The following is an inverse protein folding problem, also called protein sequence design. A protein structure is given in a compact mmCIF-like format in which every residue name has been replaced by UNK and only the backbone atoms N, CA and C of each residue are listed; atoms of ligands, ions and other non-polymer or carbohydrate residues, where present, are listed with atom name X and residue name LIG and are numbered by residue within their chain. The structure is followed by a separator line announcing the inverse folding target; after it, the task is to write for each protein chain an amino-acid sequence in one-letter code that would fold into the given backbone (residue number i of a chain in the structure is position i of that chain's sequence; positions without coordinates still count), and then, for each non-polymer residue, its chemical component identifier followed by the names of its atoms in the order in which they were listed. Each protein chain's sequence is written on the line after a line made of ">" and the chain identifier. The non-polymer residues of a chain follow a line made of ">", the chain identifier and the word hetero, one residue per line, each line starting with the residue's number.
data_IF_608206818347
#
_entry.id   IF_608206818347
#
_cell.length_a   1.000
_cell.length_b   1.000
_cell.length_c   1.000
_cell.angle_alpha   90.00
_cell.angle_beta   90.00
_cell.angle_gamma   90.00
#
_symmetry.space_group_name_H-M   'P 1'
#
loop_
_entity.id
_entity.type
_entity.pdbx_description
1 polymer ?
#
# COMPACT_ATOMS: atom_id res chain seq x y z
N UNK A 1 66.44 53.54 -124.19
CA UNK A 1 65.40 53.30 -123.01
C UNK A 1 64.83 52.00 -122.93
N UNK A 2 65.58 51.33 -121.84
CA UNK A 2 65.95 49.38 -121.83
C UNK A 2 64.84 48.83 -121.82
N UNK A 3 64.48 47.97 -122.64
CA UNK A 3 63.90 46.63 -122.17
C UNK A 3 63.89 46.11 -120.64
N UNK A 4 65.20 45.83 -120.90
CA UNK A 4 66.48 45.16 -119.73
C UNK A 4 65.74 45.64 -118.32
N UNK A 5 65.95 46.72 -118.37
CA UNK A 5 65.29 47.26 -116.95
C UNK A 5 64.09 47.27 -116.51
N UNK A 6 63.44 47.48 -117.46
CA UNK A 6 61.56 47.21 -117.15
C UNK A 6 61.67 45.69 -116.96
N UNK A 7 62.04 45.00 -117.74
CA UNK A 7 62.32 43.66 -116.96
C UNK A 7 63.25 43.00 -115.42
N UNK A 8 63.88 43.81 -115.31
CA UNK A 8 64.35 43.63 -114.39
C UNK A 8 63.62 44.14 -113.31
N UNK A 9 62.70 45.64 -113.37
CA UNK A 9 61.77 45.98 -112.45
C UNK A 9 60.66 45.08 -112.13
N UNK A 10 60.19 44.43 -112.82
CA UNK A 10 59.25 43.27 -112.93
C UNK A 10 59.47 42.58 -112.03
N UNK A 11 60.85 41.81 -112.72
CA UNK A 11 60.86 40.79 -111.71
C UNK A 11 61.65 40.75 -110.16
N UNK A 12 62.12 42.08 -109.64
CA UNK A 12 62.12 42.59 -108.15
C UNK A 12 61.06 42.83 -108.01
N UNK A 13 60.11 43.51 -108.48
CA UNK A 13 58.62 43.95 -107.74
C UNK A 13 57.74 42.26 -107.44
N UNK A 14 57.86 41.21 -108.21
CA UNK A 14 57.58 39.85 -108.32
C UNK A 14 58.08 39.35 -107.04
N UNK A 15 59.53 39.29 -106.85
CA UNK A 15 59.83 38.73 -105.57
C UNK A 15 59.82 39.60 -104.70
N UNK A 16 59.72 40.75 -104.14
CA UNK A 16 59.01 41.45 -103.03
C UNK A 16 57.92 41.03 -103.00
N UNK A 17 57.13 41.46 -104.24
CA UNK A 17 55.38 40.67 -103.16
C UNK A 17 56.02 39.55 -103.07
N UNK A 18 55.91 38.33 -103.18
CA UNK A 18 56.27 36.93 -103.13
C UNK A 18 57.04 36.75 -101.60
N UNK A 19 57.72 37.95 -101.07
CA UNK A 19 58.51 38.25 -100.05
C UNK A 19 57.58 38.27 -98.91
N UNK A 20 56.70 39.60 -98.99
CA UNK A 20 55.74 40.12 -98.10
C UNK A 20 54.26 39.05 -97.99
N UNK A 21 53.90 38.70 -99.23
CA UNK A 21 52.52 37.42 -99.18
C UNK A 21 53.59 36.10 -98.11
N UNK A 22 54.90 35.42 -98.05
CA UNK A 22 55.10 34.94 -97.06
C UNK A 22 55.34 35.40 -95.94
N UNK A 23 55.59 36.70 -96.04
CA UNK A 23 55.67 36.76 -94.33
C UNK A 23 54.23 37.48 -93.91
N UNK A 24 53.28 37.70 -94.39
CA UNK A 24 51.77 37.61 -94.21
C UNK A 24 51.11 36.03 -93.67
N UNK A 25 52.11 34.66 -94.38
CA UNK A 25 51.62 33.58 -93.73
C UNK A 25 52.31 33.22 -92.80
N UNK A 26 53.08 33.71 -92.42
CA UNK A 26 53.76 33.22 -91.27
C UNK A 26 53.64 33.88 -89.93
N UNK A 27 53.24 35.01 -90.43
CA UNK A 27 52.64 36.05 -89.25
C UNK A 27 50.88 35.21 -88.89
N UNK A 28 50.17 34.70 -89.38
CA UNK A 28 49.11 34.17 -89.53
C UNK A 28 49.15 32.71 -89.07
N UNK A 29 50.75 32.06 -89.72
CA UNK A 29 50.34 30.82 -88.42
C UNK A 29 50.92 31.00 -87.72
N UNK A 30 51.57 31.75 -86.91
CA UNK A 30 52.57 32.47 -85.30
C UNK A 30 51.15 32.55 -84.68
N UNK A 31 50.37 33.83 -85.13
CA UNK A 31 48.81 34.46 -84.57
C UNK A 31 48.24 32.65 -84.55
N UNK A 32 47.77 31.55 -84.97
CA UNK A 32 46.92 30.17 -85.07
C UNK A 32 48.09 29.74 -84.05
N UNK A 33 48.98 29.42 -83.81
CA UNK A 33 49.15 28.70 -82.66
C UNK A 33 49.56 29.49 -81.44
N UNK A 34 49.68 30.85 -81.45
CA UNK A 34 49.82 31.19 -80.38
C UNK A 34 48.32 30.92 -79.50
N UNK A 35 47.21 31.28 -80.36
CA UNK A 35 45.59 31.18 -80.11
C UNK A 35 45.81 29.57 -79.53
N UNK A 36 46.18 28.68 -80.10
CA UNK A 36 45.83 27.24 -79.99
C UNK A 36 46.74 27.03 -78.32
N UNK A 37 47.48 27.30 -78.06
CA UNK A 37 48.52 27.43 -77.43
C UNK A 37 48.03 28.14 -76.19
N UNK A 38 47.26 29.04 -76.60
CA UNK A 38 46.03 30.15 -75.41
C UNK A 38 44.85 29.07 -75.16
N UNK A 39 44.40 28.82 -76.10
CA UNK A 39 42.96 27.71 -75.90
C UNK A 39 43.23 25.91 -75.24
N UNK A 40 44.21 25.94 -75.59
CA UNK A 40 44.57 24.67 -75.04
C UNK A 40 45.07 24.54 -73.15
N UNK A 41 46.02 25.68 -72.91
CA UNK A 41 46.00 25.99 -71.65
C UNK A 41 45.03 26.11 -70.92
N UNK A 42 44.07 27.19 -71.31
CA UNK A 42 42.90 27.66 -70.68
C UNK A 42 41.88 26.27 -70.53
N UNK A 43 41.92 25.48 -71.34
CA UNK A 43 40.85 24.00 -70.82
C UNK A 43 41.64 23.22 -69.71
N UNK A 44 42.80 23.40 -69.81
CA UNK A 44 43.67 22.38 -68.88
C UNK A 44 43.30 23.12 -67.66
N UNK A 45 43.55 24.09 -67.13
CA UNK A 45 43.47 25.39 -66.24
C UNK A 45 41.63 24.92 -65.44
N UNK A 46 40.95 25.08 -66.69
CA UNK A 46 39.41 25.17 -66.00
C UNK A 46 39.30 23.37 -66.00
N UNK A 47 39.93 21.96 -66.31
CA UNK A 47 39.37 21.13 -66.27
C UNK A 47 40.03 20.92 -64.75
N UNK A 48 41.18 21.34 -64.53
CA UNK A 48 41.77 21.38 -62.93
C UNK A 48 41.70 22.03 -61.67
N UNK A 49 40.80 23.12 -62.31
CA UNK A 49 39.85 23.98 -60.97
C UNK A 49 38.82 22.82 -60.93
N UNK A 50 38.26 22.54 -61.82
CA UNK A 50 36.66 21.88 -61.52
C UNK A 50 36.69 20.74 -61.23
N UNK A 51 38.11 19.78 -61.34
CA UNK A 51 38.28 18.67 -60.39
C UNK A 51 38.58 18.92 -58.78
N UNK A 52 39.44 20.20 -58.69
CA UNK A 52 39.84 20.28 -57.63
C UNK A 52 38.56 20.98 -56.48
N UNK A 53 37.86 21.07 -57.40
CA UNK A 53 36.32 22.02 -56.80
C UNK A 53 35.59 21.05 -56.63
N UNK A 54 35.63 19.76 -57.63
CA UNK A 54 34.51 18.36 -57.13
C UNK A 54 35.34 17.56 -55.89
N UNK A 55 36.53 17.81 -55.87
CA UNK A 55 37.38 16.77 -54.83
C UNK A 55 36.79 17.51 -53.45
N UNK A 56 37.26 18.67 -53.18
CA UNK A 56 37.05 19.41 -51.61
C UNK A 56 35.01 19.44 -51.87
N UNK A 57 34.44 19.12 -52.28
CA UNK A 57 33.15 19.32 -52.11
C UNK A 57 32.99 17.30 -51.57
N UNK A 58 33.30 16.94 -52.58
CA UNK A 58 33.42 15.51 -51.59
C UNK A 58 33.89 14.75 -50.46
N UNK A 59 35.04 15.65 -50.13
CA UNK A 59 35.74 16.00 -48.60
C UNK A 59 34.68 16.59 -47.90
N UNK A 60 34.44 17.49 -48.27
CA UNK A 60 33.38 18.31 -47.31
C UNK A 60 31.65 17.00 -47.06
N UNK A 61 31.22 16.82 -48.18
CA UNK A 61 30.10 16.12 -48.01
C UNK A 61 30.38 14.45 -47.14
N UNK A 62 31.73 13.98 -47.16
CA UNK A 62 31.56 12.12 -46.54
C UNK A 62 32.57 12.81 -45.07
N UNK A 63 33.02 14.09 -44.87
CA UNK A 63 32.80 14.65 -43.19
C UNK A 63 31.58 14.49 -42.83
N UNK A 64 30.77 15.41 -43.71
CA UNK A 64 29.24 15.72 -43.06
C UNK A 64 28.59 14.44 -43.01
N UNK A 65 28.67 13.22 -43.93
CA UNK A 65 27.82 11.94 -43.89
C UNK A 65 28.45 11.36 -42.22
N UNK A 66 29.92 11.82 -42.59
CA UNK A 66 30.96 10.52 -41.15
C UNK A 66 30.26 11.33 -39.80
N UNK A 67 30.16 12.41 -39.79
CA UNK A 67 29.79 13.12 -38.80
C UNK A 67 28.13 13.12 -38.32
N UNK A 68 26.98 12.93 -39.01
CA UNK A 68 25.78 12.16 -39.43
C UNK A 68 25.43 10.57 -38.59
N UNK A 69 26.23 10.07 -39.16
CA UNK A 69 26.57 8.40 -38.74
C UNK A 69 27.44 8.57 -37.22
N UNK A 70 28.08 8.98 -37.04
CA UNK A 70 28.40 9.28 -35.38
C UNK A 70 27.41 9.92 -34.45
N UNK A 71 26.37 10.94 -34.98
CA UNK A 71 25.59 11.16 -34.09
C UNK A 71 24.34 10.01 -34.29
N UNK A 72 24.12 9.65 -35.14
CA UNK A 72 23.34 8.64 -35.31
C UNK A 72 23.46 7.56 -34.36
N UNK A 73 24.76 7.05 -34.01
CA UNK A 73 25.35 5.94 -33.35
C UNK A 73 24.67 6.41 -31.92
N UNK A 74 25.34 7.43 -31.61
CA UNK A 74 25.36 8.06 -29.96
C UNK A 74 23.53 7.80 -29.50
N UNK A 75 22.72 8.65 -30.64
CA UNK A 75 21.39 8.69 -30.30
C UNK A 75 20.91 7.24 -30.42
N UNK A 76 21.03 6.25 -31.13
CA UNK A 76 21.11 5.25 -30.67
C UNK A 76 21.00 4.69 -29.68
N UNK A 77 22.21 4.77 -28.78
CA UNK A 77 22.87 4.30 -27.31
C UNK A 77 22.28 4.78 -26.65
N UNK A 78 21.83 6.43 -26.49
CA UNK A 78 20.81 7.01 -26.08
C UNK A 78 19.55 6.50 -25.55
N UNK A 79 19.03 6.27 -26.92
CA UNK A 79 17.86 5.21 -27.03
C UNK A 79 17.96 4.03 -26.05
N UNK A 80 18.85 3.28 -26.38
CA UNK A 80 18.80 1.86 -25.60
C UNK A 80 18.72 2.45 -23.88
N UNK A 81 19.92 3.61 -23.67
CA UNK A 81 19.79 3.73 -22.28
C UNK A 81 18.87 3.79 -21.57
N UNK A 82 17.60 5.34 -22.36
CA UNK A 82 16.60 5.34 -22.05
C UNK A 82 15.59 4.47 -22.09
N UNK A 83 15.60 3.40 -22.59
CA UNK A 83 14.85 2.01 -22.77
C UNK A 83 14.74 1.41 -21.38
N UNK A 84 16.31 1.06 -21.16
CA UNK A 84 16.79 0.60 -19.94
C UNK A 84 16.40 1.08 -18.28
N UNK A 85 16.33 2.46 -18.39
CA UNK A 85 15.92 3.35 -17.47
C UNK A 85 14.32 3.02 -17.30
N UNK A 86 13.92 2.80 -18.43
CA UNK A 86 12.21 3.32 -18.51
C UNK A 86 11.55 1.62 -18.05
N UNK A 87 12.59 0.96 -18.20
CA UNK A 87 12.14 -0.80 -18.27
C UNK A 87 12.27 -0.58 -16.26
N UNK A 88 13.08 -0.41 -15.80
CA UNK A 88 13.80 -0.68 -14.59
C UNK A 88 12.86 0.42 -13.66
N UNK A 89 12.38 1.73 -13.63
CA UNK A 89 11.33 2.52 -13.04
C UNK A 89 10.08 1.62 -13.15
N UNK A 90 9.60 1.15 -14.62
CA UNK A 90 8.59 0.12 -15.03
C UNK A 90 8.52 -1.30 -13.67
N UNK A 91 9.06 -2.01 -13.25
CA UNK A 91 9.78 -2.87 -12.34
C UNK A 91 9.75 -2.31 -10.91
N UNK A 92 10.36 -0.78 -10.61
CA UNK A 92 10.33 -0.64 -9.33
C UNK A 92 8.81 -0.21 -8.94
N UNK A 93 8.27 0.59 -9.73
CA UNK A 93 6.64 0.72 -9.59
C UNK A 93 5.67 -0.43 -9.63
N UNK A 94 5.91 -1.06 -10.67
CA UNK A 94 5.56 -2.59 -9.69
C UNK A 94 5.77 -3.59 -8.57
N UNK A 95 6.72 -3.07 -8.11
CA UNK A 95 7.15 -3.56 -6.83
C UNK A 95 6.32 -2.61 -6.06
N UNK A 96 6.18 -1.49 -5.73
CA UNK A 96 5.60 -0.74 -5.03
C UNK A 96 4.52 -0.78 -4.99
N UNK A 97 3.58 -0.99 -6.42
CA UNK A 97 2.24 -1.13 -5.47
C UNK A 97 1.70 -2.55 -5.48
N UNK A 98 2.50 -3.76 -5.60
CA UNK A 98 2.97 -4.81 -4.71
C UNK A 98 3.04 -4.34 -2.91
N UNK A 99 3.71 -4.07 -2.83
CA UNK A 99 4.07 -3.51 -1.40
C UNK A 99 2.99 -2.39 -0.78
N UNK A 100 2.67 -1.68 -1.96
CA UNK A 100 1.12 -1.28 -0.89
C UNK A 100 -0.19 -1.85 -0.59
N UNK A 101 -0.53 -3.13 -2.00
CA UNK A 101 -1.45 -3.65 -1.74
C UNK A 101 -1.43 -5.07 -0.49
N UNK A 102 -0.07 -5.39 0.06
CA UNK A 102 0.28 -5.98 1.11
C UNK A 102 0.19 -4.94 2.38
N UNK A 103 0.58 -4.07 2.37
CA UNK A 103 0.30 -2.90 3.53
C UNK A 103 -1.05 -2.53 3.82
N UNK A 104 -2.48 -2.88 2.74
CA UNK A 104 -3.44 -2.22 2.39
C UNK A 104 -4.37 -3.47 3.29
N UNK A 105 -3.64 -4.86 2.68
CA UNK A 105 -4.35 -6.38 3.63
C UNK A 105 -3.79 -5.78 5.38
N UNK A 106 -2.46 -5.49 5.45
CA UNK A 106 -2.12 -6.03 6.90
C UNK A 106 -2.89 -4.82 7.61
N UNK A 107 -3.31 -3.74 7.01
CA UNK A 107 -4.28 -2.84 8.18
C UNK A 107 -5.86 -3.34 7.90
N UNK A 108 -6.28 -4.18 6.87
CA UNK A 108 -7.63 -4.53 6.80
C UNK A 108 -7.51 -6.03 7.89
N UNK A 109 -6.82 -6.76 8.22
CA UNK A 109 -6.32 -7.61 8.93
C UNK A 109 -6.28 -7.05 10.33
N UNK A 110 -5.64 -6.26 10.69
CA UNK A 110 -5.76 -5.32 11.88
C UNK A 110 -7.01 -4.75 12.70
N UNK A 111 -7.38 -3.70 11.36
CA UNK A 111 -8.78 -3.60 11.74
C UNK A 111 -10.12 -4.69 12.11
N UNK A 112 -10.17 -6.23 11.66
CA UNK A 112 -10.87 -6.57 11.97
C UNK A 112 -10.16 -7.56 13.34
N UNK A 113 -9.35 -7.81 13.40
CA UNK A 113 -8.34 -8.16 14.80
C UNK A 113 -8.57 -6.83 16.18
N UNK A 114 -9.08 -5.95 15.93
CA UNK A 114 -8.96 -4.85 16.74
C UNK A 114 -10.65 -5.02 17.31
N UNK A 115 -11.74 -5.56 15.96
CA UNK A 115 -12.96 -5.38 16.06
C UNK A 115 -13.22 -6.49 17.23
N UNK A 116 -12.37 -7.72 16.65
CA UNK A 116 -12.55 -9.06 17.74
C UNK A 116 -12.60 -8.71 18.91
N UNK A 117 -11.34 -8.73 19.42
CA UNK A 117 -10.92 -7.86 21.19
C UNK A 117 -11.78 -7.18 21.97
N UNK A 118 -12.54 -5.94 20.63
CA UNK A 118 -13.42 -5.05 21.15
C UNK A 118 -14.43 -6.09 21.60
N UNK A 119 -14.89 -6.92 20.24
CA UNK A 119 -16.36 -7.98 21.24
C UNK A 119 -16.25 -9.20 21.87
N UNK A 120 -14.64 -9.18 22.44
CA UNK A 120 -14.50 -9.98 23.26
C UNK A 120 -14.33 -9.42 24.79
N UNK A 121 -13.67 -8.27 24.47
CA UNK A 121 -13.91 -7.26 26.01
C UNK A 121 -15.22 -7.22 26.37
N UNK A 122 -16.05 -6.68 25.57
CA UNK A 122 -17.58 -6.20 25.20
C UNK A 122 -18.27 -7.35 26.13
N UNK A 123 -17.60 -9.03 25.97
CA UNK A 123 -18.46 -10.31 26.53
C UNK A 123 -17.58 -10.12 27.56
N UNK A 124 -16.51 -10.33 27.81
CA UNK A 124 -16.34 -10.57 29.38
C UNK A 124 -16.79 -9.28 30.06
N UNK A 125 -17.12 -8.29 29.80
CA UNK A 125 -17.49 -7.28 31.33
C UNK A 125 -18.94 -7.75 31.29
N UNK A 126 -19.81 -8.00 30.32
CA UNK A 126 -20.96 -8.91 30.75
C UNK A 126 -20.88 -9.58 31.40
N UNK A 127 -19.96 -10.52 31.11
CA UNK A 127 -20.00 -11.93 32.22
C UNK A 127 -19.51 -11.75 33.32
N UNK A 128 -18.66 -10.32 33.78
CA UNK A 128 -18.02 -9.96 34.92
C UNK A 128 -19.17 -9.31 35.56
N UNK A 129 -20.23 -8.64 35.21
CA UNK A 129 -21.21 -7.75 35.57
C UNK A 129 -22.22 -9.03 36.36
N UNK A 130 -22.78 -10.12 35.40
CA UNK A 130 -23.67 -11.37 35.91
C UNK A 130 -22.38 -11.96 36.91
N UNK A 131 -21.37 -11.82 37.14
CA UNK A 131 -21.13 -12.73 38.11
C UNK A 131 -21.31 -11.73 39.37
N UNK A 132 -20.61 -10.90 39.11
CA UNK A 132 -21.08 -10.11 40.46
C UNK A 132 -22.58 -9.70 41.27
N UNK A 133 -23.76 -10.09 40.49
CA UNK A 133 -24.96 -9.58 40.50
C UNK A 133 -25.19 -11.12 41.12
N UNK A 134 -24.66 -12.12 40.38
CA UNK A 134 -25.24 -13.48 41.38
C UNK A 134 -24.67 -13.79 42.43
N UNK A 135 -23.01 -13.27 42.46
CA UNK A 135 -22.41 -13.31 44.22
C UNK A 135 -23.16 -12.06 45.28
N UNK A 136 -23.42 -11.21 44.97
CA UNK A 136 -24.65 -10.63 45.60
C UNK A 136 -25.63 -10.64 46.21
N UNK A 137 -26.16 -11.43 45.00
CA UNK A 137 -27.81 -12.45 45.31
C UNK A 137 -27.63 -13.66 46.50
N UNK A 138 -26.78 -14.20 46.18
CA UNK A 138 -26.10 -15.43 47.24
C UNK A 138 -25.70 -14.69 48.51
N UNK A 139 -25.31 -14.04 48.56
CA UNK A 139 -24.60 -13.06 49.70
C UNK A 139 -25.75 -13.06 50.56
N UNK A 140 -26.95 -12.38 49.77
CA UNK A 140 -28.11 -11.44 50.34
C UNK A 140 -28.67 -12.91 50.65
N UNK A 141 -29.02 -13.76 50.16
CA UNK A 141 -29.55 -15.25 50.42
C UNK A 141 -29.15 -15.71 51.36
N UNK A 142 -27.88 -15.67 51.51
CA UNK A 142 -27.27 -16.41 52.97
C UNK A 142 -27.61 -15.81 54.21
N UNK A 143 -27.45 -14.36 53.79
CA UNK A 143 -27.27 -13.61 55.19
C UNK A 143 -29.11 -13.66 55.65
N UNK A 144 -29.95 -13.90 54.82
CA UNK A 144 -31.70 -13.75 55.16
C UNK A 144 -31.74 -15.41 56.16
N UNK A 145 -31.13 -16.18 54.93
CA UNK A 145 -31.12 -17.37 56.02
C UNK A 145 -30.77 -17.40 57.27
N UNK A 146 -29.72 -16.95 57.16
CA UNK A 146 -28.72 -17.22 58.58
C UNK A 146 -29.64 -16.99 59.87
N UNK A 147 -30.19 -15.10 59.22
CA UNK A 147 -31.30 -14.38 60.70
C UNK A 147 -32.53 -15.45 60.37
N UNK A 148 -33.60 -15.98 59.55
CA UNK A 148 -34.14 -16.89 59.72
C UNK A 148 -33.76 -18.10 60.77
N UNK A 149 -33.22 -18.73 60.70
CA UNK A 149 -32.70 -19.70 61.29
C UNK A 149 -32.35 -19.14 63.26
N UNK A 150 -31.72 -17.89 63.02
CA UNK A 150 -31.27 -17.42 64.62
C UNK A 150 -33.08 -17.09 65.08
N UNK A 151 -34.08 -16.40 64.34
CA UNK A 151 -34.81 -16.29 64.71
C UNK A 151 -35.92 -17.63 65.36
N UNK A 152 -35.57 -18.33 64.49
CA UNK A 152 -36.45 -19.83 64.50
C UNK A 152 -35.92 -20.37 65.88
N UNK A 153 -34.75 -20.66 65.77
CA UNK A 153 -33.84 -20.93 66.96
C UNK A 153 -34.53 -20.36 68.57
N UNK A 154 -34.89 -19.56 68.48
CA UNK A 154 -35.34 -18.52 69.62
C UNK A 154 -36.46 -18.71 70.26
N UNK A 155 -37.73 -18.93 69.32
CA UNK A 155 -38.68 -19.19 69.26
C UNK A 155 -39.02 -20.69 69.38
N UNK A 156 -38.11 -21.36 69.18
CA UNK A 156 -38.01 -23.03 69.47
C UNK A 156 -37.78 -22.87 71.01
N UNK A 157 -37.09 -22.30 71.28
CA UNK A 157 -36.42 -22.00 72.81
C UNK A 157 -37.57 -21.51 73.69
N UNK A 158 -38.03 -20.67 73.62
CA UNK A 158 -39.36 -19.72 74.16
C UNK A 158 -40.30 -20.91 74.73
N UNK A 159 -40.98 -21.48 73.10
CA UNK A 159 -42.12 -22.63 73.14
C UNK A 159 -41.45 -24.21 74.05
N UNK A 160 -40.56 -24.30 73.59
CA UNK A 160 -40.06 -25.50 74.52
C UNK A 160 -39.79 -25.09 76.33
N UNK A 161 -39.69 -24.02 76.31
CA UNK A 161 -39.63 -23.26 77.92
C UNK A 161 -40.55 -23.43 78.32
N UNK A 162 -42.14 -23.20 77.99
CA UNK A 162 -43.01 -22.89 77.95
C UNK A 162 -43.71 -24.56 78.61
N UNK A 163 -43.62 -24.81 77.38
CA UNK A 163 -44.15 -26.50 77.31
C UNK A 163 -43.40 -27.14 78.15
N UNK A 164 -42.42 -27.06 78.42
CA UNK A 164 -41.17 -27.40 79.76
C UNK A 164 -41.97 -27.29 81.15
N UNK A 165 -42.67 -26.15 81.35
CA UNK A 165 -44.04 -25.96 82.59
C UNK A 165 -44.83 -26.78 82.84
N UNK A 166 -45.16 -26.85 81.56
CA UNK A 166 -46.75 -27.85 81.31
C UNK A 166 -46.36 -29.12 81.62
N UNK A 167 -45.53 -29.63 80.46
CA UNK A 167 -45.55 -31.11 80.12
C UNK A 167 -43.78 -31.30 79.75
N UNK A 168 -42.78 -31.67 80.89
CA UNK A 168 -41.79 -32.15 80.56
C UNK A 168 -40.91 -33.23 79.65
N UNK A 169 -41.71 -34.26 79.85
CA UNK A 169 -41.41 -35.37 78.58
C UNK A 169 -41.69 -34.76 77.22
N UNK A 170 -42.83 -34.25 76.80
CA UNK A 170 -43.14 -33.93 76.10
C UNK A 170 -42.82 -32.53 75.10
N UNK A 171 -41.88 -31.75 75.82
CA UNK A 171 -40.92 -30.74 75.87
C UNK A 171 -39.79 -31.42 75.64
N UNK A 172 -39.15 -32.71 76.03
CA UNK A 172 -37.95 -33.24 75.62
C UNK A 172 -38.30 -33.97 74.39
N UNK A 173 -39.05 -34.40 73.94
CA UNK A 173 -39.83 -35.10 72.65
C UNK A 173 -39.75 -33.82 71.37
N UNK A 174 -40.30 -33.09 71.79
CA UNK A 174 -39.93 -31.47 70.50
C UNK A 174 -38.65 -31.01 70.34
N UNK A 175 -37.94 -31.19 71.50
CA UNK A 175 -36.47 -30.83 71.17
C UNK A 175 -35.54 -31.88 70.61
N UNK A 176 -36.05 -32.93 70.62
CA UNK A 176 -35.67 -34.17 69.69
C UNK A 176 -36.01 -33.76 68.58
N UNK A 177 -37.18 -33.67 68.34
CA UNK A 177 -37.73 -33.30 66.64
C UNK A 177 -36.56 -32.11 66.54
N UNK A 178 -36.46 -31.10 66.55
CA UNK A 178 -36.33 -29.54 66.43
C UNK A 178 -34.91 -29.97 66.27
N UNK A 179 -33.73 -30.97 67.12
CA UNK A 179 -32.82 -31.12 67.16
C UNK A 179 -32.30 -31.77 66.15
N UNK A 180 -32.80 -32.61 65.60
CA UNK A 180 -32.52 -33.31 64.05
C UNK A 180 -32.66 -32.85 62.81
N UNK A 181 -33.51 -31.66 62.69
CA UNK A 181 -34.15 -30.87 61.49
C UNK A 181 -33.30 -30.06 61.30
N UNK A 182 -33.09 -29.64 60.36
CA UNK A 182 -32.41 -28.81 59.14
C UNK A 182 -32.76 -27.70 58.30
N UNK A 183 -33.58 -28.35 57.94
CA UNK A 183 -34.74 -27.32 56.93
C UNK A 183 -35.33 -26.24 57.58
N UNK A 184 -35.39 -25.08 57.35
CA UNK A 184 -36.13 -24.18 57.63
C UNK A 184 -37.07 -23.97 57.78
N UNK A 185 -37.58 -24.70 56.51
CA UNK A 185 -39.19 -24.31 56.57
C UNK A 185 -39.53 -25.52 56.93
N UNK A 186 -39.56 -26.70 57.47
CA UNK A 186 -39.77 -27.58 58.20
C UNK A 186 -39.77 -27.13 59.87
N UNK A 187 -38.79 -26.28 60.01
CA UNK A 187 -38.53 -25.85 61.30
C UNK A 187 -39.77 -25.01 61.35
N UNK A 188 -40.14 -23.69 60.41
CA UNK A 188 -40.97 -22.96 60.86
C UNK A 188 -42.23 -23.27 60.17
N UNK A 189 -42.73 -24.10 60.29
CA UNK A 189 -43.96 -25.09 60.20
C UNK A 189 -44.62 -25.79 61.31
N UNK A 190 -43.34 -26.83 62.18
CA UNK A 190 -43.16 -27.09 63.39
C UNK A 190 -43.51 -26.21 64.16
N UNK A 191 -42.47 -24.97 64.67
CA UNK A 191 -43.02 -24.43 65.55
C UNK A 191 -44.20 -23.45 65.67
N UNK A 192 -45.19 -23.43 64.55
CA UNK A 192 -46.33 -23.03 63.96
C UNK A 192 -47.61 -24.41 64.81
N UNK A 193 -46.93 -25.37 64.86
CA UNK A 193 -47.59 -26.27 65.07
C UNK A 193 -47.68 -26.52 66.30
N UNK A 194 -46.17 -26.12 67.18
CA UNK A 194 -46.50 -26.43 68.52
C UNK A 194 -47.36 -25.18 69.01
N UNK A 195 -47.02 -24.15 68.78
CA UNK A 195 -47.55 -23.14 69.32
C UNK A 195 -49.14 -23.24 69.30
N UNK A 196 -49.93 -23.52 68.32
CA UNK A 196 -51.12 -24.07 68.22
C UNK A 196 -51.26 -25.06 69.16
N UNK A 197 -50.26 -26.06 69.75
CA UNK A 197 -51.00 -27.33 70.08
C UNK A 197 -50.40 -26.84 72.04
N UNK A 198 -49.32 -25.77 72.14
CA UNK A 198 -49.42 -25.13 73.32
C UNK A 198 -50.55 -24.25 73.90
N UNK A 199 -51.41 -23.43 72.58
CA UNK A 199 -52.38 -22.90 73.02
C UNK A 199 -53.47 -23.59 73.28
N UNK A 200 -53.86 -24.64 72.84
CA UNK A 200 -54.84 -25.69 72.96
C UNK A 200 -54.55 -26.63 74.43
N UNK A 201 -53.53 -26.14 74.87
CA UNK A 201 -53.20 -27.00 75.90
C UNK A 201 -53.59 -26.51 77.31
N UNK A 202 -53.28 -24.98 77.10
CA UNK A 202 -52.85 -24.09 77.90
C UNK A 202 -55.13 -23.77 78.79
N UNK A 203 -55.82 -23.52 77.02
CA UNK A 203 -57.28 -22.62 77.36
C UNK A 203 -57.59 -23.82 78.43
N UNK A 204 -58.10 -25.21 78.75
CA UNK A 204 -58.71 -25.76 79.41
C UNK A 204 -57.90 -25.54 80.36
N UNK A 205 -56.89 -25.57 81.29
CA UNK A 205 -55.83 -25.54 82.42
C UNK A 205 -56.35 -23.87 82.89
N UNK A 206 -56.26 -22.86 81.98
CA UNK A 206 -57.19 -21.79 82.45
C UNK A 206 -58.59 -21.47 82.89
N UNK A 207 -59.44 -22.43 81.93
CA UNK A 207 -60.89 -22.73 82.32
C UNK A 207 -61.05 -23.13 84.09
N UNK A 208 -60.07 -23.99 84.06
CA UNK A 208 -59.88 -24.55 85.68
C UNK A 208 -59.44 -23.51 86.67
N UNK A 209 -58.78 -22.96 86.43
CA UNK A 209 -58.10 -22.18 87.48
C UNK A 209 -59.55 -21.21 87.66
N UNK A 210 -59.69 -20.38 86.41
CA UNK A 210 -61.04 -19.85 86.79
C UNK A 210 -61.97 -19.74 87.57
N UNK A 211 -62.45 -21.57 87.38
CA UNK A 211 -63.61 -22.60 88.21
C UNK A 211 -63.27 -22.13 89.67
N UNK A 212 -62.32 -21.47 89.89
CA UNK A 212 -61.94 -21.97 91.28
C UNK A 212 -61.65 -20.67 92.16
N UNK A 213 -62.59 -19.25 91.62
CA UNK A 213 -62.40 -18.38 91.79
C UNK A 213 -63.72 -16.99 91.43
#
# INVERSE_FOLDING_TARGET
>A
MDFFNFFCLTIFLFICYLIIDLSKIEDKVIVIDEELVKATNYNSVKEATADTVKEKDMKKENHEIERIRKEGLLLKQKNKLLRQKNNRVRKENLLLNQKNKRVMNDYLLLKQENHRVREESLRLKKENERNFTNSEHSSDIAKNERKRRILSDLEIRRLLNILNLIDPLLAYKWYQIFKFESNIEIIESKIKDLDIFIYKQLIPEFKNVFNYF
#
